data_IF_788704061626
#
_entry.id   IF_788704061626
#
_cell.length_a   1.000
_cell.length_b   1.000
_cell.length_c   1.000
_cell.angle_alpha   90.00
_cell.angle_beta   90.00
_cell.angle_gamma   90.00
#
_symmetry.space_group_name_H-M   'P 1'
#
loop_
_entity.id
_entity.type
_entity.pdbx_description
1 polymer ?
#
# COMPACT_ATOMS: atom_id res chain seq x y z
N UNK A 1 23.95 -13.21 -53.98
CA UNK A 1 22.38 -13.29 -53.52
C UNK A 1 21.79 -12.74 -54.21
N UNK A 2 20.24 -13.69 -54.11
CA UNK A 2 19.51 -13.71 -54.86
C UNK A 2 18.39 -12.75 -54.36
N UNK A 3 17.32 -12.75 -55.04
CA UNK A 3 16.19 -11.53 -54.93
C UNK A 3 15.46 -12.11 -53.86
N UNK A 4 15.30 -13.60 -53.79
CA UNK A 4 14.27 -14.55 -52.88
C UNK A 4 15.06 -14.14 -51.04
N UNK A 5 16.30 -14.36 -51.27
CA UNK A 5 17.21 -14.26 -50.07
C UNK A 5 17.02 -12.90 -49.43
N UNK A 6 17.00 -11.67 -49.82
CA UNK A 6 16.64 -10.26 -49.44
C UNK A 6 15.22 -10.04 -48.72
N UNK A 7 14.25 -10.83 -49.77
CA UNK A 7 12.50 -10.80 -49.37
C UNK A 7 12.48 -11.99 -48.45
N UNK A 8 12.97 -13.07 -47.64
CA UNK A 8 13.08 -13.69 -46.61
C UNK A 8 13.80 -13.57 -45.19
N UNK A 9 15.03 -12.16 -45.32
CA UNK A 9 15.54 -11.81 -44.96
C UNK A 9 14.74 -10.18 -44.45
N UNK A 10 14.08 -9.88 -45.49
CA UNK A 10 13.31 -8.32 -44.96
C UNK A 10 12.22 -8.95 -44.32
N UNK A 11 11.48 -10.22 -44.48
CA UNK A 11 10.09 -10.36 -43.91
C UNK A 11 10.47 -10.83 -42.46
N UNK A 12 11.61 -11.47 -41.89
CA UNK A 12 12.30 -11.86 -41.04
C UNK A 12 12.45 -11.07 -39.82
N UNK A 13 13.37 -9.99 -40.55
CA UNK A 13 13.55 -8.80 -39.76
C UNK A 13 12.27 -8.01 -39.47
N UNK A 14 10.86 -7.70 -40.30
CA UNK A 14 9.90 -7.13 -40.13
C UNK A 14 8.93 -7.96 -38.79
N UNK A 15 8.83 -9.03 -39.03
CA UNK A 15 8.41 -10.17 -37.83
C UNK A 15 9.33 -10.11 -36.70
N UNK A 16 10.41 -9.99 -36.94
CA UNK A 16 11.53 -9.88 -35.34
C UNK A 16 11.14 -8.77 -34.68
N UNK A 17 11.19 -7.39 -35.59
CA UNK A 17 10.86 -5.83 -34.66
C UNK A 17 9.37 -5.54 -34.64
N UNK A 18 7.95 -6.36 -35.28
CA UNK A 18 6.77 -6.07 -34.71
C UNK A 18 7.05 -6.85 -33.32
N UNK A 19 7.79 -8.55 -33.13
CA UNK A 19 7.19 -8.71 -31.86
C UNK A 19 8.55 -8.01 -30.73
N UNK A 20 9.50 -7.50 -31.07
CA UNK A 20 10.59 -6.76 -30.35
C UNK A 20 9.60 -5.38 -29.58
N UNK A 21 9.17 -4.72 -30.37
CA UNK A 21 8.37 -3.50 -29.99
C UNK A 21 6.93 -3.79 -29.46
N UNK A 22 6.24 -4.54 -29.88
CA UNK A 22 5.17 -5.31 -28.91
C UNK A 22 5.76 -6.00 -27.06
N UNK A 23 6.67 -6.59 -27.18
CA UNK A 23 7.31 -6.95 -26.23
C UNK A 23 7.99 -5.81 -24.99
N UNK A 24 8.31 -4.56 -25.67
CA UNK A 24 8.86 -3.61 -25.13
C UNK A 24 7.59 -2.43 -24.46
N UNK A 25 6.53 -2.47 -25.60
CA UNK A 25 5.58 -1.70 -24.76
C UNK A 25 4.77 -2.21 -23.66
N UNK A 26 4.44 -4.03 -24.01
CA UNK A 26 3.73 -4.38 -22.98
C UNK A 26 4.46 -4.16 -21.20
N UNK A 27 6.13 -4.74 -21.52
CA UNK A 27 7.09 -4.26 -19.89
C UNK A 27 7.37 -3.01 -19.73
N UNK A 28 7.02 -1.79 -20.78
CA UNK A 28 7.12 -0.79 -20.05
C UNK A 28 5.85 -0.05 -19.57
N UNK A 29 4.69 -0.52 -20.23
CA UNK A 29 3.22 -0.32 -19.49
C UNK A 29 3.11 -1.19 -18.07
N UNK A 30 3.68 -2.70 -17.96
CA UNK A 30 3.55 -2.96 -16.34
C UNK A 30 4.67 -2.08 -15.44
N UNK A 31 5.86 -1.92 -15.93
CA UNK A 31 7.25 -1.38 -15.00
C UNK A 31 6.35 0.10 -14.89
N UNK A 32 5.71 0.91 -15.49
CA UNK A 32 4.63 1.88 -14.74
C UNK A 32 3.55 1.82 -14.37
N UNK A 33 3.11 0.87 -13.82
CA UNK A 33 1.88 0.64 -13.39
C UNK A 33 2.41 -0.01 -11.63
N UNK A 34 3.65 -0.82 -11.83
CA UNK A 34 4.67 -1.34 -10.65
C UNK A 34 5.08 -0.26 -9.93
N UNK A 35 5.35 1.07 -10.78
CA UNK A 35 6.02 2.17 -9.91
C UNK A 35 4.80 3.01 -9.55
N UNK A 36 3.75 2.93 -9.69
CA UNK A 36 2.44 3.55 -9.50
C UNK A 36 1.97 3.13 -8.05
N UNK A 37 2.24 1.70 -7.89
CA UNK A 37 1.81 0.70 -6.90
C UNK A 37 3.05 1.13 -5.98
N UNK A 38 3.73 0.66 -6.31
CA UNK A 38 4.83 1.21 -5.21
C UNK A 38 4.72 2.55 -4.70
N UNK A 39 4.65 3.52 -5.08
CA UNK A 39 4.22 4.75 -4.94
C UNK A 39 3.06 4.93 -3.69
N UNK A 40 2.26 4.17 -4.32
CA UNK A 40 1.18 3.99 -3.70
C UNK A 40 0.87 3.17 -2.39
N UNK A 41 1.69 2.71 -1.88
CA UNK A 41 2.16 1.51 -0.69
C UNK A 41 3.40 2.38 -0.15
N UNK A 42 4.25 3.16 -0.60
CA UNK A 42 4.85 4.00 0.05
C UNK A 42 4.26 5.15 1.10
N UNK A 43 3.32 5.69 0.18
CA UNK A 43 1.99 6.70 1.00
C UNK A 43 1.41 5.76 2.07
N UNK A 44 0.71 4.70 1.82
CA UNK A 44 0.36 4.25 2.93
C UNK A 44 0.92 4.07 4.16
N UNK A 45 2.24 3.95 3.85
CA UNK A 45 3.16 3.25 4.90
C UNK A 45 3.46 4.74 5.59
N UNK A 46 3.57 5.95 4.80
CA UNK A 46 3.94 7.15 5.58
C UNK A 46 2.69 7.53 6.59
N UNK A 47 1.34 6.83 5.80
CA UNK A 47 0.32 7.58 6.54
C UNK A 47 0.25 6.49 7.87
N UNK A 48 0.46 5.30 8.15
CA UNK A 48 0.63 4.64 9.15
C UNK A 48 1.59 5.15 10.40
N UNK A 49 2.77 5.30 10.14
CA UNK A 49 3.94 6.14 10.85
C UNK A 49 3.31 7.68 10.91
N UNK A 50 2.86 8.44 10.37
CA UNK A 50 1.78 9.26 11.00
C UNK A 50 0.97 9.26 11.67
N UNK A 51 -0.18 8.61 11.63
CA UNK A 51 -1.01 8.12 12.76
C UNK A 51 -0.32 7.69 14.14
N UNK A 52 0.43 6.66 13.91
CA UNK A 52 1.26 6.26 15.09
C UNK A 52 1.76 7.44 15.86
N UNK A 53 2.48 8.21 15.27
CA UNK A 53 3.03 9.50 15.59
C UNK A 53 2.34 10.55 16.62
N UNK A 54 0.89 10.71 15.92
CA UNK A 54 -0.21 11.56 16.54
C UNK A 54 -1.06 10.70 17.56
N UNK A 55 -1.23 9.34 17.20
CA UNK A 55 -1.38 8.53 18.40
C UNK A 55 -0.99 8.30 19.36
N UNK A 56 0.51 8.49 19.63
CA UNK A 56 1.71 8.71 20.97
C UNK A 56 1.29 9.79 21.09
N UNK A 57 1.24 10.91 20.86
CA UNK A 57 1.12 12.25 21.70
C UNK A 57 -0.13 12.49 21.98
N UNK A 58 -1.29 12.01 21.27
CA UNK A 58 -2.41 12.24 22.05
C UNK A 58 -2.30 11.78 23.68
N UNK A 59 -3.23 12.32 24.28
CA UNK A 59 -3.59 12.55 25.89
C UNK A 59 -4.30 11.34 25.90
N UNK A 60 -3.96 10.01 26.24
CA UNK A 60 -5.04 9.00 27.16
C UNK A 60 -5.87 9.00 28.00
N UNK A 61 -7.16 8.97 27.73
CA UNK A 61 -8.41 8.85 28.74
C UNK A 61 -8.08 7.49 29.26
N UNK A 62 -7.35 6.23 29.31
CA UNK A 62 -7.27 4.77 29.92
C UNK A 62 -6.30 4.45 29.15
N UNK A 63 -6.41 2.57 29.59
CA UNK A 63 -5.47 1.94 28.83
C UNK A 63 -5.96 0.96 27.58
N UNK A 64 -7.66 1.32 27.44
CA UNK A 64 -8.70 0.38 27.21
C UNK A 64 -8.36 1.40 25.16
N UNK A 65 -8.04 0.08 24.57
CA UNK A 65 -8.00 0.80 23.10
C UNK A 65 -9.17 0.29 22.60
N UNK A 66 -9.99 1.80 22.34
CA UNK A 66 -11.07 1.63 21.02
C UNK A 66 -11.12 2.08 19.56
N UNK A 67 -11.20 1.07 18.76
CA UNK A 67 -10.91 1.46 17.17
C UNK A 67 -11.74 3.04 16.87
N UNK A 68 -13.06 3.16 17.05
CA UNK A 68 -13.54 4.52 17.25
C UNK A 68 -12.90 5.52 17.52
N UNK A 69 -12.80 5.65 19.04
CA UNK A 69 -12.31 6.67 20.01
C UNK A 69 -10.56 7.21 18.96
N UNK A 70 -9.91 6.00 18.83
CA UNK A 70 -8.80 6.22 17.91
C UNK A 70 -9.08 7.10 16.42
N UNK A 71 -9.68 6.76 15.83
CA UNK A 71 -10.39 7.01 14.63
C UNK A 71 -10.79 8.28 15.02
N UNK A 72 -11.94 9.05 15.52
CA UNK A 72 -12.11 9.93 16.22
C UNK A 72 -10.76 11.08 16.41
N UNK A 73 -10.19 10.85 17.03
CA UNK A 73 -8.60 11.15 17.26
C UNK A 73 -7.79 11.60 15.81
N UNK A 74 -7.95 10.34 15.31
CA UNK A 74 -6.92 10.38 13.87
C UNK A 74 -7.59 11.36 12.53
N UNK A 75 -9.14 11.27 12.29
CA UNK A 75 -9.53 11.77 11.40
C UNK A 75 -9.06 13.29 11.52
N UNK A 76 -9.21 14.13 12.27
CA UNK A 76 -9.32 15.49 12.22
C UNK A 76 -7.43 15.69 11.75
N UNK A 77 -6.86 14.89 12.19
CA UNK A 77 -5.25 15.17 12.43
C UNK A 77 -4.69 14.76 10.62
N UNK A 78 -5.30 13.53 10.65
CA UNK A 78 -4.97 13.17 9.54
C UNK A 78 -5.81 12.69 8.53
N UNK A 79 -5.96 13.73 7.31
CA UNK A 79 -7.43 12.89 6.42
C UNK A 79 -7.04 12.01 5.52
N UNK A 80 -7.78 11.63 4.68
CA UNK A 80 -7.93 10.64 3.82
C UNK A 80 -6.99 10.98 2.77
N UNK A 81 -6.15 9.53 2.31
CA UNK A 81 -5.54 10.35 1.07
C UNK A 81 -6.49 9.21 -0.13
N UNK A 82 -6.73 9.81 -1.44
CA UNK A 82 -7.09 9.88 -2.64
C UNK A 82 -6.74 8.05 -2.74
N UNK A 83 -7.16 7.24 -2.90
CA UNK A 83 -6.75 5.81 -3.24
C UNK A 83 -6.62 5.26 -2.17
N UNK A 84 -6.08 5.27 -0.85
CA UNK A 84 -6.20 4.89 0.40
C UNK A 84 -7.14 4.44 1.25
N UNK A 85 -7.62 3.61 1.44
CA UNK A 85 -8.68 2.94 2.51
C UNK A 85 -7.88 2.27 3.74
N UNK A 86 -8.66 3.64 4.62
CA UNK A 86 -7.96 3.19 6.31
C UNK A 86 -9.00 1.98 7.04
N UNK A 87 -8.69 1.64 7.70
CA UNK A 87 -9.69 0.60 8.54
C UNK A 87 -8.84 -0.06 9.51
N UNK A 88 -9.50 -0.41 10.72
CA UNK A 88 -9.26 -0.82 11.75
C UNK A 88 -9.77 -2.15 12.42
N UNK A 89 -8.70 -3.10 12.52
CA UNK A 89 -9.45 -4.88 13.06
C UNK A 89 -8.84 -5.06 14.30
N UNK A 90 -9.54 -5.73 15.51
CA UNK A 90 -9.31 -6.35 16.34
C UNK A 90 -8.09 -6.90 16.28
N UNK A 91 -7.00 -7.44 17.33
CA UNK A 91 -5.91 -8.37 17.13
C UNK A 91 -6.42 -9.74 17.93
N UNK A 92 -7.41 -10.67 17.89
CA UNK A 92 -7.51 -12.02 18.90
C UNK A 92 -6.67 -12.29 19.32
N UNK A 93 -5.33 -12.62 19.14
CA UNK A 93 -4.22 -13.17 19.90
C UNK A 93 -3.56 -11.82 20.66
N UNK A 94 -2.80 -10.48 20.29
CA UNK A 94 -2.03 -9.72 20.92
C UNK A 94 -2.82 -8.85 22.07
N UNK A 95 -4.33 -8.93 21.28
CA UNK A 95 -5.17 -7.83 22.37
C UNK A 95 -4.64 -6.80 22.23
N UNK A 96 -4.53 -6.04 20.71
CA UNK A 96 -4.34 -5.04 20.56
C UNK A 96 -5.50 -4.52 18.89
N UNK A 97 -4.88 -3.50 18.24
CA UNK A 97 -5.88 -3.03 17.05
C UNK A 97 -4.78 -2.69 16.30
N UNK A 98 -5.57 -3.69 14.94
CA UNK A 98 -4.76 -3.16 14.16
C UNK A 98 -5.03 -2.60 12.45
N UNK A 99 -4.22 -1.15 12.41
CA UNK A 99 -4.57 -0.78 11.71
C UNK A 99 -4.21 -0.54 10.15
N UNK A 100 -5.02 -0.98 9.07
CA UNK A 100 -4.83 -0.97 8.03
C UNK A 100 -5.14 0.15 7.06
N UNK A 101 -4.34 0.24 6.15
CA UNK A 101 -4.31 0.80 4.93
C UNK A 101 -4.54 0.25 3.46
N UNK A 102 -5.68 0.09 2.98
CA UNK A 102 -5.29 -0.62 1.98
C UNK A 102 -5.23 0.13 0.32
N UNK A 103 -4.67 0.17 -0.86
CA UNK A 103 -4.20 0.46 -1.79
C UNK A 103 -4.97 -0.59 -3.13
N UNK A 104 -5.92 -0.05 -3.89
CA UNK A 104 -6.32 -0.62 -5.33
C UNK A 104 -5.62 -1.13 -6.14
N UNK A 105 -5.25 -2.25 -6.24
CA UNK A 105 -4.01 -2.43 -6.89
C UNK A 105 -4.62 -2.54 -8.65
N UNK A 106 -6.05 -2.90 -8.69
CA UNK A 106 -7.06 -2.66 -10.32
C UNK A 106 -7.94 -3.89 -10.12
N UNK A 107 -9.21 -3.75 -10.92
CA UNK A 107 -9.86 -4.86 -10.53
C UNK A 107 -9.76 -6.40 -10.79
N UNK A 108 -8.83 -7.05 -11.44
CA UNK A 108 -8.80 -8.10 -11.09
C UNK A 108 -7.35 -8.60 -10.15
N UNK A 109 -6.96 -7.52 -9.06
CA UNK A 109 -5.89 -7.42 -8.20
C UNK A 109 -6.51 -7.69 -6.75
N UNK A 110 -6.29 -8.53 -6.10
CA UNK A 110 -6.57 -8.07 -4.50
C UNK A 110 -5.99 -6.88 -4.43
N UNK A 111 -6.75 -5.77 -3.56
CA UNK A 111 -5.71 -4.99 -3.00
C UNK A 111 -5.14 -5.45 -2.25
N UNK A 112 -3.68 -4.71 -2.17
CA UNK A 112 -2.31 -4.38 -1.49
C UNK A 112 -2.74 -3.87 -0.16
N UNK A 113 -2.14 -4.50 0.80
CA UNK A 113 -2.47 -3.99 2.39
C UNK A 113 -1.70 -3.25 3.25
N UNK A 114 -0.88 -2.65 3.55
CA UNK A 114 0.15 -2.39 4.72
C UNK A 114 -0.75 -2.07 6.08
N UNK A 115 -0.23 -2.66 7.62
CA UNK A 115 -0.85 -2.82 8.60
C UNK A 115 0.25 -2.24 9.65
N UNK A 116 -0.29 -2.28 10.47
CA UNK A 116 0.46 -1.76 11.96
C UNK A 116 -0.21 -2.26 13.01
N UNK A 117 0.45 -2.84 13.81
CA UNK A 117 -0.40 -3.19 15.12
C UNK A 117 -0.17 -2.40 16.53
N UNK A 118 -1.31 -1.84 17.17
CA UNK A 118 -1.30 -0.48 18.46
C UNK A 118 -1.42 -1.42 19.37
N UNK A 119 -0.85 -1.17 20.83
CA UNK A 119 -1.07 -1.65 21.67
C UNK A 119 -1.12 -0.87 22.59
N UNK A 120 -2.01 -0.73 23.53
CA UNK A 120 -1.89 0.29 24.65
C UNK A 120 -0.95 0.94 25.09
N UNK A 121 0.60 -0.37 25.78
CA UNK A 121 1.49 -0.11 26.32
C UNK A 121 2.63 0.75 24.79
N UNK A 122 2.06 0.13 23.51
CA UNK A 122 3.10 0.69 22.73
C UNK A 122 2.60 1.89 22.13
N UNK A 123 1.25 2.53 22.64
CA UNK A 123 1.40 3.81 22.60
C UNK A 123 1.42 4.65 23.87
N UNK A 124 1.78 4.18 24.96
CA UNK A 124 2.12 4.59 26.49
C UNK A 124 1.05 5.39 26.88
N UNK A 125 0.01 4.26 26.33
CA UNK A 125 -1.57 4.92 27.26
C UNK A 125 -1.54 4.42 28.91
N UNK A 126 -1.16 3.27 28.84
CA UNK A 126 -0.97 2.59 30.20
C UNK A 126 0.30 2.85 31.00
N UNK A 127 0.19 3.23 32.49
CA UNK A 127 1.05 3.03 33.74
C UNK A 127 1.62 1.72 33.93
N UNK A 128 2.84 1.56 34.01
CA UNK A 128 3.15 -0.40 34.61
C UNK A 128 2.17 -1.05 35.86
N UNK A 129 1.35 0.10 36.50
CA UNK A 129 0.83 -0.67 37.79
C UNK A 129 -0.67 -0.65 37.05
N UNK A 130 -1.18 -0.50 35.80
CA UNK A 130 -2.39 -0.61 35.73
C UNK A 130 -2.72 -1.73 34.65
N UNK A 131 -1.35 -2.49 34.25
CA UNK A 131 -1.21 -4.12 32.76
C UNK A 131 -0.84 -4.87 33.61
#
# INVERSE_FOLDING_TARGET
MTLSEVLVSAVILAISTQTSLHSWSRITATSQRQTALQRALLQADQQLLAARRLLRRSPAAGCALSPEHLDQQLAPLLPQTPGLQRSWQQDPLAGGLWLRVAVEAGADQPPLQRRLLLTAAGLGLCSPAQA
#
